data_IF_869134162221
#
_entry.id   IF_869134162221
#
_cell.length_a   1.000
_cell.length_b   1.000
_cell.length_c   1.000
_cell.angle_alpha   90.00
_cell.angle_beta   90.00
_cell.angle_gamma   90.00
#
_symmetry.space_group_name_H-M   'P 1'
#
loop_
_entity.id
_entity.type
_entity.pdbx_description
1 polymer ?
#
# COMPACT_ATOMS: atom_id res chain seq x y z
N UNK A 1 -16.93 -8.94 3.45
CA UNK A 1 -15.33 -10.13 3.91
C UNK A 1 -14.41 -9.45 5.02
N UNK A 2 -14.23 -10.29 5.85
CA UNK A 2 -12.86 -9.82 6.86
C UNK A 2 -11.76 -10.58 6.44
N UNK A 3 -10.68 -9.65 6.98
CA UNK A 3 -8.59 -9.72 6.52
C UNK A 3 -8.32 -9.88 8.20
N UNK A 4 -8.05 -11.32 8.19
CA UNK A 4 -6.95 -11.44 9.79
C UNK A 4 -6.17 -12.02 9.27
N UNK A 5 -5.54 -11.66 10.14
CA UNK A 5 -3.94 -11.99 10.75
C UNK A 5 -3.47 -13.64 11.62
N UNK A 6 -2.98 -14.30 10.35
CA UNK A 6 -3.28 -16.21 11.14
C UNK A 6 -2.34 -15.87 11.83
N UNK A 7 -1.91 -16.78 12.89
CA UNK A 7 -0.90 -16.77 14.11
C UNK A 7 0.40 -17.08 13.25
N UNK A 8 0.14 -18.25 12.20
CA UNK A 8 1.10 -18.92 11.61
C UNK A 8 0.72 -18.98 9.92
N UNK A 9 1.61 -19.16 9.05
CA UNK A 9 1.48 -19.50 7.30
C UNK A 9 0.88 -20.73 7.67
N UNK A 10 0.95 -22.03 7.93
CA UNK A 10 0.34 -23.13 7.95
C UNK A 10 -1.29 -22.90 8.05
N UNK A 11 -1.78 -21.91 8.40
CA UNK A 11 -3.47 -21.80 8.68
C UNK A 11 -3.77 -20.92 7.43
N UNK A 12 -2.71 -19.74 7.02
CA UNK A 12 -3.34 -18.70 6.07
C UNK A 12 -4.37 -19.13 4.98
N UNK A 13 -4.76 -18.49 4.85
CA UNK A 13 -5.42 -18.60 3.06
C UNK A 13 -4.52 -17.86 2.50
N UNK A 14 -3.96 -16.77 2.87
CA UNK A 14 -2.92 -15.69 1.96
C UNK A 14 -1.76 -15.69 2.50
N UNK A 15 -0.71 -16.27 1.86
CA UNK A 15 0.05 -15.64 2.41
C UNK A 15 0.93 -14.48 1.62
N UNK A 16 1.35 -13.16 2.15
CA UNK A 16 1.93 -11.61 1.62
C UNK A 16 3.38 -12.02 2.16
N UNK A 17 4.37 -11.90 1.32
CA UNK A 17 5.78 -11.69 2.11
C UNK A 17 5.92 -10.62 1.16
N UNK A 18 7.49 -9.64 1.91
CA UNK A 18 7.86 -9.00 1.21
C UNK A 18 9.56 -9.06 1.05
N UNK A 19 10.26 -8.54 0.26
CA UNK A 19 11.16 -8.70 -0.28
C UNK A 19 12.10 -7.78 -0.51
N UNK A 20 13.43 -7.80 -0.58
CA UNK A 20 14.52 -6.57 -0.97
C UNK A 20 14.92 -7.22 -2.63
N UNK A 21 14.33 -6.91 -3.44
CA UNK A 21 14.83 -6.90 -4.87
C UNK A 21 13.76 -5.80 -5.84
N UNK A 22 14.77 -5.08 -6.53
CA UNK A 22 14.17 -3.71 -7.67
C UNK A 22 14.70 -2.67 -7.56
N UNK A 23 14.60 -2.17 -8.78
CA UNK A 23 14.59 -0.90 -9.26
C UNK A 23 13.79 -0.21 -9.13
N UNK A 24 12.48 -0.22 -8.55
CA UNK A 24 11.07 0.35 -8.31
C UNK A 24 10.21 -0.68 -7.11
N UNK A 25 9.20 -0.37 -6.72
CA UNK A 25 8.26 -1.04 -6.14
C UNK A 25 7.55 -2.19 -6.78
N UNK A 26 7.35 -3.61 -6.58
CA UNK A 26 6.09 -4.52 -7.07
C UNK A 26 5.25 -5.21 -6.33
N UNK A 27 4.03 -5.29 -6.69
CA UNK A 27 3.58 -6.74 -6.64
C UNK A 27 2.87 -7.56 -7.38
N UNK A 28 3.54 -8.73 -7.01
CA UNK A 28 3.50 -9.99 -7.89
C UNK A 28 2.27 -11.22 -7.10
N UNK A 29 1.39 -11.05 -7.60
CA UNK A 29 -0.12 -12.28 -6.98
C UNK A 29 0.52 -13.66 -7.37
N UNK A 30 -0.23 -14.19 -6.75
CA UNK A 30 0.04 -16.02 -7.09
C UNK A 30 -1.39 -16.31 -6.78
N UNK A 31 -1.99 -16.79 -7.78
CA UNK A 31 -3.46 -17.58 -8.04
C UNK A 31 -3.72 -18.40 -8.40
N UNK A 32 -4.28 -19.40 -7.83
CA UNK A 32 -5.01 -20.97 -8.55
C UNK A 32 -6.60 -21.09 -8.13
N UNK A 33 -6.87 -21.34 -9.52
CA UNK A 33 -8.54 -21.35 -9.66
C UNK A 33 -9.09 -20.12 -9.09
N UNK A 34 -8.13 -18.73 -9.87
CA UNK A 34 -9.15 -17.44 -9.68
C UNK A 34 -8.93 -17.04 -8.53
N UNK A 35 -8.96 -17.75 -7.22
CA UNK A 35 -8.36 -17.24 -6.19
C UNK A 35 -6.99 -16.82 -5.61
N UNK A 36 -6.70 -15.80 -4.91
CA UNK A 36 -5.44 -15.13 -4.86
C UNK A 36 -5.13 -16.14 -3.35
N UNK A 37 -3.52 -16.89 -3.40
CA UNK A 37 -3.40 -17.76 -2.66
C UNK A 37 -1.83 -17.29 -2.13
N UNK A 38 -1.04 -16.20 -2.56
CA UNK A 38 -0.58 -15.76 -1.97
C UNK A 38 -0.16 -14.01 -3.13
N UNK A 39 0.89 -13.58 -2.14
CA UNK A 39 1.50 -12.20 -2.96
C UNK A 39 2.42 -11.90 -2.61
N UNK A 40 3.79 -11.43 -3.05
CA UNK A 40 5.31 -10.97 -2.86
C UNK A 40 4.84 -9.31 -3.28
N UNK A 41 5.54 -8.65 -2.05
CA UNK A 41 5.96 -7.07 -2.16
C UNK A 41 7.46 -6.86 -2.46
N UNK A 42 7.70 -6.45 -3.33
CA UNK A 42 9.28 -6.18 -3.61
C UNK A 42 9.12 -4.33 -3.21
N UNK A 43 10.44 -4.16 -2.50
CA UNK A 43 10.81 -2.61 -2.34
C UNK A 43 12.11 -2.97 -2.68
N UNK A 44 12.34 -0.97 -3.54
CA UNK A 44 14.16 -1.06 -3.64
C UNK A 44 15.11 -0.75 -2.22
N UNK A 45 16.39 -1.62 -2.39
CA UNK A 45 17.12 -0.91 -1.67
C UNK A 45 17.46 0.29 -1.38
N UNK A 46 17.91 0.74 -0.16
CA UNK A 46 18.56 2.48 0.14
C UNK A 46 17.36 3.44 0.27
N UNK A 47 16.33 2.97 -0.34
CA UNK A 47 15.27 4.06 0.30
C UNK A 47 15.70 4.31 1.49
N UNK A 48 15.21 5.47 2.37
CA UNK A 48 14.72 5.59 3.73
C UNK A 48 13.71 4.80 4.00
N UNK A 49 13.18 5.20 5.36
CA UNK A 49 12.21 3.80 5.90
C UNK A 49 11.22 4.41 5.10
N UNK A 50 10.59 5.91 5.73
CA UNK A 50 9.30 6.55 5.39
C UNK A 50 8.73 6.48 3.53
N UNK A 51 9.83 6.52 2.86
CA UNK A 51 9.75 5.79 1.26
C UNK A 51 8.84 4.40 1.58
N UNK A 52 9.85 4.14 2.39
CA UNK A 52 9.37 2.85 1.70
C UNK A 52 7.94 2.09 2.46
N UNK A 53 7.85 2.79 3.90
CA UNK A 53 6.74 2.70 3.69
C UNK A 53 5.23 2.62 2.83
N UNK A 54 5.89 4.15 2.44
CA UNK A 54 4.47 4.34 1.23
C UNK A 54 4.77 3.41 0.30
N UNK A 55 6.03 3.11 -0.49
CA UNK A 55 5.70 2.07 -1.41
C UNK A 55 4.95 0.64 -0.76
N UNK A 56 5.25 0.50 0.36
CA UNK A 56 4.86 -0.90 0.87
C UNK A 56 3.42 -0.89 0.98
N UNK A 57 2.64 0.30 1.17
CA UNK A 57 1.17 0.73 1.32
C UNK A 57 0.96 0.82 -0.10
N UNK A 58 1.48 0.96 -0.87
CA UNK A 58 1.10 1.24 -2.46
C UNK A 58 1.13 0.13 -3.02
N UNK A 59 2.27 -0.93 -2.47
CA UNK A 59 2.35 -2.10 -3.99
C UNK A 59 1.27 -3.14 -2.62
N UNK A 60 0.62 -3.24 -1.01
CA UNK A 60 -0.37 -3.59 -0.96
C UNK A 60 -1.43 -3.65 -1.29
N UNK A 61 -1.49 -1.95 -2.22
CA UNK A 61 -3.05 -1.59 -2.76
C UNK A 61 -3.22 -2.46 -3.91
N UNK A 62 -2.05 -2.76 -4.69
CA UNK A 62 -2.18 -3.68 -5.82
C UNK A 62 -2.61 -5.36 -5.48
N UNK A 63 -1.63 -5.52 -4.28
CA UNK A 63 -2.26 -7.15 -3.86
C UNK A 63 -4.17 -7.20 -3.36
N UNK A 64 -4.40 -6.09 -2.98
CA UNK A 64 -5.67 -5.93 -2.54
C UNK A 64 -6.58 -5.81 -4.07
N UNK A 65 -5.78 -5.42 -5.18
CA UNK A 65 -6.36 -5.25 -6.49
C UNK A 65 -7.06 -3.70 -6.37
N UNK A 66 -6.45 -2.72 -6.30
CA UNK A 66 -6.41 -1.39 -6.73
C UNK A 66 -5.10 -1.60 -7.34
N UNK A 67 -5.83 -0.63 -8.60
CA UNK A 67 -5.10 -0.25 -9.56
C UNK A 67 -4.53 1.09 -9.29
N UNK A 68 -4.26 1.64 -10.12
CA UNK A 68 -3.20 3.62 -10.26
C UNK A 68 -4.63 4.24 -9.93
N UNK A 69 -4.37 4.99 -9.02
CA UNK A 69 -4.89 6.61 -10.02
C UNK A 69 -4.29 7.94 -10.00
N UNK A 70 -4.53 8.60 -10.95
CA UNK A 70 -4.01 9.79 -11.15
C UNK A 70 -4.50 11.21 -11.21
N UNK A 71 -5.95 10.78 -11.11
CA UNK A 71 -6.29 12.19 -11.14
C UNK A 71 -6.75 12.68 -9.95
N UNK A 72 -6.68 12.10 -9.01
CA UNK A 72 -6.28 12.73 -7.25
C UNK A 72 -5.52 12.38 -6.55
N UNK A 73 -5.08 13.20 -5.10
CA UNK A 73 -3.97 12.51 -4.18
C UNK A 73 -4.46 11.25 -3.69
N UNK A 74 -3.52 10.21 -4.42
CA UNK A 74 -4.05 8.62 -3.60
C UNK A 74 -2.76 8.36 -3.39
N UNK A 75 -2.21 7.61 -2.54
CA UNK A 75 -1.54 6.08 -2.47
C UNK A 75 -1.19 5.58 -3.83
N UNK A 76 -2.34 5.24 -4.27
CA UNK A 76 -2.40 4.34 -5.86
C UNK A 76 -1.66 4.89 -6.92
N UNK A 77 -0.87 6.55 -6.80
CA UNK A 77 -0.72 7.37 -7.61
C UNK A 77 0.73 6.47 -8.39
N UNK A 78 0.83 6.39 -9.69
CA UNK A 78 2.01 5.83 -10.31
C UNK A 78 3.06 6.21 -10.29
N UNK A 79 3.71 7.56 -10.07
CA UNK A 79 4.61 7.78 -9.60
C UNK A 79 4.71 8.26 -8.04
N UNK A 80 5.94 7.92 -7.34
CA UNK A 80 6.55 8.99 -6.36
C UNK A 80 7.12 10.12 -7.11
N UNK A 81 6.62 11.56 -6.17
CA UNK A 81 7.87 12.57 -6.12
C UNK A 81 8.52 12.63 -5.34
N UNK A 82 9.60 13.52 -4.88
CA UNK A 82 10.38 13.15 -4.05
C UNK A 82 9.73 13.09 -2.77
N UNK A 83 9.76 11.42 -2.18
CA UNK A 83 9.23 11.26 -0.73
C UNK A 83 7.87 10.79 -0.65
N UNK A 84 7.12 11.34 -1.78
CA UNK A 84 5.53 11.13 -1.55
C UNK A 84 4.41 10.73 -3.08
N UNK A 85 3.56 10.50 -2.91
CA UNK A 85 2.32 10.30 -4.39
C UNK A 85 2.83 11.76 -4.77
N UNK A 86 2.67 11.45 -6.77
CA UNK A 86 3.15 12.59 -7.31
C UNK A 86 1.83 13.52 -7.23
N UNK A 87 1.11 13.71 -7.18
CA UNK A 87 -0.49 14.41 -6.94
C UNK A 87 -0.83 14.67 -5.07
N UNK A 88 -0.30 14.29 -4.69
CA UNK A 88 -0.11 14.69 -3.28
C UNK A 88 0.77 15.58 -2.82
N UNK A 89 0.27 16.31 -1.89
CA UNK A 89 1.16 17.54 -1.34
C UNK A 89 2.85 16.74 -0.57
N UNK A 90 3.72 17.57 -1.03
CA UNK A 90 4.66 17.19 -0.92
C UNK A 90 4.88 17.40 1.10
N UNK A 91 5.71 16.79 1.90
CA UNK A 91 6.14 17.04 3.51
C UNK A 91 6.75 18.29 3.28
N UNK A 92 5.92 19.12 4.95
CA UNK A 92 6.94 20.23 5.16
C UNK A 92 8.52 19.61 5.40
N UNK A 93 9.66 20.36 5.62
CA UNK A 93 10.90 20.10 5.96
C UNK A 93 10.63 19.72 6.99
N UNK A 94 11.87 18.50 7.86
CA UNK A 94 12.00 17.52 8.77
C UNK A 94 10.74 16.26 9.34
N UNK A 95 9.40 16.27 7.67
CA UNK A 95 8.56 15.49 7.80
C UNK A 95 8.14 14.91 7.13
N UNK A 96 7.46 13.38 7.02
CA UNK A 96 7.48 12.46 6.18
C UNK A 96 5.53 12.27 6.30
N UNK A 97 5.31 11.71 5.07
CA UNK A 97 3.70 11.12 4.92
C UNK A 97 3.28 10.02 5.75
N UNK A 98 2.57 9.67 7.09
CA UNK A 98 2.77 8.82 8.33
C UNK A 98 0.98 8.42 7.24
N UNK A 99 0.43 9.38 7.38
CA UNK A 99 -1.10 9.08 6.75
C UNK A 99 -0.85 8.29 5.96
N UNK A 100 -0.85 7.27 6.01
CA UNK A 100 0.07 6.06 4.42
C UNK A 100 -1.47 5.65 3.53
N UNK A 101 -2.80 6.20 3.73
CA UNK A 101 -3.86 5.50 3.37
C UNK A 101 -4.54 7.13 2.76
N UNK A 102 -5.08 7.14 1.72
CA UNK A 102 -5.82 8.06 1.43
C UNK A 102 -7.10 7.80 1.31
N UNK A 103 -8.81 8.46 1.27
CA UNK A 103 -9.48 8.75 1.00
C UNK A 103 -10.15 7.86 0.04
N UNK A 104 -9.53 7.62 -1.60
CA UNK A 104 -9.78 7.31 -2.65
C UNK A 104 -9.30 5.89 -2.65
N UNK A 105 -8.05 5.53 -1.88
CA UNK A 105 -7.20 4.57 -1.87
C UNK A 105 -8.91 3.38 -0.94
N UNK A 106 -8.92 4.03 0.02
CA UNK A 106 -10.18 3.54 1.46
C UNK A 106 -11.50 3.14 0.41
N UNK A 107 -12.44 4.12 -0.35
CA UNK A 107 -13.20 3.76 -1.46
C UNK A 107 -13.17 2.90 -2.19
N UNK A 108 -11.86 2.70 -2.96
CA UNK A 108 -11.70 1.69 -4.04
C UNK A 108 -11.54 -0.04 -3.04
N UNK A 109 -10.97 0.05 -2.03
CA UNK A 109 -11.14 -1.00 -1.26
C UNK A 109 -12.63 -1.33 -0.98
N UNK A 110 -13.15 -0.17 -0.04
CA UNK A 110 -14.71 -0.77 -0.02
C UNK A 110 -15.24 -0.99 -0.93
N UNK A 111 -14.96 -0.45 -1.90
CA UNK A 111 -16.04 -1.03 -3.26
C UNK A 111 -15.63 -2.65 -4.07
N UNK A 112 -14.38 -2.96 -3.59
CA UNK A 112 -13.77 -4.24 -4.10
C UNK A 112 -14.27 -5.58 -2.93
N UNK A 113 -14.97 -5.09 -1.30
CA UNK A 113 -14.64 -6.36 -0.87
C UNK A 113 -15.44 -5.48 0.42
N UNK A 114 -16.62 -4.67 0.13
CA UNK A 114 -17.45 -4.41 0.79
C UNK A 114 -17.36 -3.73 2.07
N UNK A 115 -18.11 -3.09 3.08
CA UNK A 115 -18.15 -3.26 4.16
C UNK A 115 -17.86 -1.69 4.85
N UNK A 116 -17.68 -1.33 6.35
CA UNK A 116 -17.48 -0.12 6.66
C UNK A 116 -16.25 0.13 7.32
N UNK A 117 -16.04 1.00 6.86
CA UNK A 117 -14.32 1.44 7.44
C UNK A 117 -14.28 2.53 8.25
N UNK A 118 -13.50 2.73 9.34
CA UNK A 118 -13.47 3.88 10.19
C UNK A 118 -12.98 4.92 9.74
N UNK A 119 -13.37 6.38 9.72
CA UNK A 119 -12.77 7.40 9.21
C UNK A 119 -11.10 7.45 9.54
N UNK A 120 -10.37 7.62 8.24
CA UNK A 120 -9.17 7.89 8.80
C UNK A 120 -8.60 8.70 9.77
N UNK A 121 -7.99 8.73 10.72
CA UNK A 121 -7.51 9.46 11.67
C UNK A 121 -6.13 9.90 11.91
N UNK A 122 -5.77 11.12 12.53
CA UNK A 122 -4.17 11.04 12.99
C UNK A 122 -3.64 12.14 11.53
N UNK A 123 -2.55 12.42 11.78
CA UNK A 123 -1.93 13.73 11.14
C UNK A 123 -2.00 13.24 9.34
N UNK A 124 -1.43 14.36 8.70
CA UNK A 124 -1.06 13.84 7.50
C UNK A 124 0.37 13.61 7.45
N UNK A 125 1.13 14.61 8.22
CA UNK A 125 2.78 14.54 8.18
C UNK A 125 3.14 14.13 9.72
N UNK A 126 3.78 13.52 9.55
CA UNK A 126 4.63 13.21 10.74
C UNK A 126 6.11 13.77 11.18
N UNK A 127 6.91 13.99 11.87
CA UNK A 127 8.04 14.25 12.34
C UNK A 127 8.83 12.95 11.95
N UNK A 128 10.15 13.54 11.13
CA UNK A 128 11.20 12.24 10.82
C UNK A 128 11.95 11.89 12.13
#
# INVERSE_FOLDING_TARGET
>A
MQFLKSPSARNADVLVGVRWFKIAGEARLQRLSGRIIGAQVGIQNGQDRYTMALVLAHEFGHVLGLDHENGVCATMNSRLAVNHPEYCPAPPPGMWVCRLLRADDVRGAVSLYGGTVRRIRGPEFCPR
#
